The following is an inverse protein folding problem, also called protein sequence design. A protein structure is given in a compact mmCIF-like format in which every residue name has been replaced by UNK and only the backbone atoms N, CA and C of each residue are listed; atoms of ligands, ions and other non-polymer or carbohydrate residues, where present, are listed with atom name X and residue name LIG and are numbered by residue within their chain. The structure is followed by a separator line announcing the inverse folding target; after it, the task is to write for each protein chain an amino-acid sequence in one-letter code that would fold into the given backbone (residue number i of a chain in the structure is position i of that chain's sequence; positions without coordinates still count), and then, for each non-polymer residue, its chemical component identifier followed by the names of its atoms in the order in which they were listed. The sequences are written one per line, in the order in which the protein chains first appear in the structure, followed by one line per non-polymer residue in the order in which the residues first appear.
data_IF_461716265671
#
_entry.id   IF_461716265671
#
_cell.length_a   1.000
_cell.length_b   1.000
_cell.length_c   1.000
_cell.angle_alpha   90.00
_cell.angle_beta   90.00
_cell.angle_gamma   90.00
#
_symmetry.space_group_name_H-M   'P 1'
#
loop_
_entity.id
_entity.type
_entity.pdbx_description
1 polymer ?
#
# COMPACT_ATOMS: atom_id res chain seq x y z
N UNK A 1 -42.74 5.17 48.22
CA UNK A 1 -40.91 4.57 48.15
C UNK A 1 -40.67 4.42 46.76
N UNK A 2 -39.93 4.96 46.44
CA UNK A 2 -39.24 5.62 44.97
C UNK A 2 -38.73 4.04 44.41
N UNK A 3 -38.90 4.24 42.77
CA UNK A 3 -38.32 3.20 42.21
C UNK A 3 -37.88 3.97 41.22
N UNK A 4 -36.16 3.83 41.52
CA UNK A 4 -35.28 4.82 40.63
C UNK A 4 -34.44 2.49 40.55
N UNK A 5 -34.27 2.05 39.32
CA UNK A 5 -33.46 1.66 38.59
C UNK A 5 -33.87 1.29 36.95
N UNK A 6 -34.09 2.19 36.07
CA UNK A 6 -33.91 1.53 34.48
C UNK A 6 -33.00 2.73 34.04
N UNK A 7 -31.90 3.13 34.09
CA UNK A 7 -31.34 3.69 32.94
C UNK A 7 -29.89 3.33 32.93
N UNK A 8 -29.60 1.67 32.52
CA UNK A 8 -28.25 1.42 32.62
C UNK A 8 -28.39 0.61 31.47
N UNK A 9 -29.25 -0.06 30.06
CA UNK A 9 -29.07 -1.17 29.50
C UNK A 9 -28.95 -0.76 28.36
N UNK A 10 -28.72 0.66 28.10
CA UNK A 10 -29.25 1.16 26.37
C UNK A 10 -27.41 1.75 26.30
N UNK A 11 -26.79 1.60 27.09
CA UNK A 11 -25.19 2.36 26.69
C UNK A 11 -24.40 0.91 26.44
N UNK A 12 -24.07 0.12 26.72
CA UNK A 12 -23.58 -0.76 26.68
C UNK A 12 -23.49 -1.23 25.32
N UNK A 13 -24.75 -1.62 25.08
CA UNK A 13 -25.35 -2.62 23.34
C UNK A 13 -25.15 -1.56 22.14
N UNK A 14 -25.13 -0.45 22.46
CA UNK A 14 -24.50 0.40 21.41
C UNK A 14 -22.75 1.04 21.50
N UNK A 15 -21.86 0.75 22.68
CA UNK A 15 -20.71 0.98 22.50
C UNK A 15 -20.22 -0.07 21.99
N UNK A 16 -20.49 -1.66 22.32
CA UNK A 16 -20.22 -2.83 21.49
C UNK A 16 -20.28 -2.88 20.29
N UNK A 17 -21.66 -2.38 19.67
CA UNK A 17 -21.87 -2.33 18.36
C UNK A 17 -20.93 -1.70 17.66
N UNK A 18 -20.44 -0.45 18.03
CA UNK A 18 -19.68 0.51 17.38
C UNK A 18 -18.51 -0.19 17.31
N UNK A 19 -17.90 -0.93 18.55
CA UNK A 19 -16.41 -1.43 18.40
C UNK A 19 -16.73 -2.82 17.58
N UNK A 20 -17.28 -3.72 17.63
CA UNK A 20 -17.64 -4.56 16.13
C UNK A 20 -17.95 -3.80 14.63
N UNK A 21 -18.31 -2.72 14.46
CA UNK A 21 -18.23 -1.77 13.70
C UNK A 21 -16.89 -1.65 13.11
N UNK A 22 -16.20 -0.88 13.79
CA UNK A 22 -14.67 -0.43 13.75
C UNK A 22 -13.92 -1.66 13.13
N UNK A 23 -14.24 -2.51 13.88
CA UNK A 23 -12.84 -3.87 13.93
C UNK A 23 -13.30 -4.42 12.85
N UNK A 24 -14.59 -4.79 12.47
CA UNK A 24 -14.97 -5.56 10.73
C UNK A 24 -14.75 -4.84 9.43
N UNK A 25 -14.68 -3.04 10.28
CA UNK A 25 -13.92 -2.15 8.71
C UNK A 25 -12.41 -1.95 8.98
N UNK A 26 -11.75 -2.20 10.05
CA UNK A 26 -10.34 -2.73 9.89
C UNK A 26 -9.91 -3.91 9.27
N UNK A 27 -10.89 -5.13 9.72
CA UNK A 27 -10.50 -6.30 9.21
C UNK A 27 -10.74 -6.08 7.22
N UNK A 28 -11.50 -5.54 6.89
CA UNK A 28 -11.76 -5.52 5.07
C UNK A 28 -10.76 -4.84 4.78
N UNK A 29 -10.27 -3.60 5.46
CA UNK A 29 -9.20 -2.58 4.94
C UNK A 29 -7.94 -3.31 4.79
N UNK A 30 -7.70 -4.04 5.97
CA UNK A 30 -6.69 -5.20 5.82
C UNK A 30 -6.42 -6.48 5.12
N UNK A 31 -7.67 -7.09 4.66
CA UNK A 31 -7.92 -7.68 3.46
C UNK A 31 -7.28 -7.05 2.19
N UNK A 32 -7.74 -6.06 1.83
CA UNK A 32 -7.53 -4.90 0.74
C UNK A 32 -6.30 -4.50 0.56
N UNK A 33 -5.89 -4.23 1.58
CA UNK A 33 -4.08 -3.24 1.58
C UNK A 33 -3.07 -5.01 1.42
N UNK A 34 -3.29 -5.50 2.01
CA UNK A 34 -2.68 -6.97 2.08
C UNK A 34 -2.91 -7.55 0.11
N UNK A 35 -3.79 -7.86 -0.18
CA UNK A 35 -4.08 -8.35 -1.77
C UNK A 35 -3.27 -7.01 -2.47
N UNK A 36 -3.39 -5.78 -2.49
CA UNK A 36 -2.66 -4.40 -3.06
C UNK A 36 -1.32 -5.17 -2.89
N UNK A 37 -0.74 -5.18 -1.82
CA UNK A 37 0.66 -5.27 -1.57
C UNK A 37 0.98 -6.40 -2.30
N UNK A 38 0.56 -7.83 -2.20
CA UNK A 38 0.84 -9.35 -3.06
C UNK A 38 0.66 -9.01 -4.56
N UNK A 39 -0.31 -7.89 -5.23
CA UNK A 39 -0.85 -7.84 -6.70
C UNK A 39 0.71 -7.13 -6.80
N UNK A 40 1.55 -6.36 -6.05
CA UNK A 40 1.99 -5.11 -6.69
C UNK A 40 3.94 -6.12 -6.34
N UNK A 41 4.14 -6.87 -5.35
CA UNK A 41 4.91 -7.43 -5.19
C UNK A 41 5.22 -8.59 -6.35
N UNK A 42 4.16 -9.11 -7.28
CA UNK A 42 3.93 -9.70 -8.46
C UNK A 42 4.25 -8.78 -9.90
N UNK A 43 3.94 -7.57 -9.47
CA UNK A 43 4.37 -6.47 -10.82
C UNK A 43 5.66 -6.39 -10.85
N UNK A 44 6.09 -5.93 -9.54
CA UNK A 44 7.41 -5.31 -9.58
C UNK A 44 8.76 -5.87 -10.57
N UNK A 45 9.00 -6.93 -10.18
CA UNK A 45 9.74 -8.03 -11.15
C UNK A 45 9.94 -7.49 -12.98
N UNK A 46 8.71 -7.46 -13.08
CA UNK A 46 8.08 -7.33 -14.91
C UNK A 46 8.56 -5.67 -15.14
N UNK A 47 7.55 -4.81 -14.18
CA UNK A 47 8.47 -3.58 -14.54
C UNK A 47 9.82 -3.36 -14.43
N UNK A 48 10.79 -3.88 -13.71
CA UNK A 48 11.96 -3.99 -13.13
C UNK A 48 12.59 -4.27 -14.67
N UNK A 49 12.42 -5.62 -15.64
CA UNK A 49 12.73 -6.00 -16.85
C UNK A 49 12.34 -4.99 -17.77
N UNK A 50 10.82 -4.11 -17.88
CA UNK A 50 10.71 -3.49 -18.61
C UNK A 50 11.36 -1.90 -18.91
N UNK A 51 12.13 -1.48 -17.62
CA UNK A 51 12.67 -0.52 -17.58
C UNK A 51 14.08 -0.56 -18.32
N UNK A 52 14.94 0.78 -18.78
CA UNK A 52 16.03 1.08 -19.14
C UNK A 52 17.18 1.39 -18.69
N UNK A 53 16.51 2.05 -17.91
CA UNK A 53 17.45 3.22 -16.83
C UNK A 53 17.96 2.71 -15.65
N UNK A 54 19.06 2.69 -15.27
CA UNK A 54 20.26 1.97 -14.38
C UNK A 54 19.63 2.90 -12.88
N UNK A 55 19.35 3.47 -12.62
CA UNK A 55 19.28 4.07 -11.54
C UNK A 55 17.49 3.26 -10.73
N UNK A 56 16.92 3.39 -11.98
CA UNK A 56 15.49 3.14 -11.97
C UNK A 56 14.96 1.48 -11.77
N UNK A 57 15.98 0.78 -12.44
CA UNK A 57 15.92 -0.96 -11.99
C UNK A 57 16.66 -0.93 -10.16
N UNK A 58 17.71 -0.24 -9.86
CA UNK A 58 18.48 -0.14 -8.64
C UNK A 58 17.29 0.08 -7.54
N UNK A 59 16.12 1.11 -8.10
CA UNK A 59 15.07 1.51 -7.23
C UNK A 59 13.99 0.33 -7.03
N UNK A 60 13.69 0.25 -8.09
CA UNK A 60 12.70 -1.01 -8.17
C UNK A 60 13.40 -2.48 -7.37
N UNK A 61 14.67 -2.48 -7.58
CA UNK A 61 15.46 -3.75 -6.43
C UNK A 61 15.07 -3.66 -5.30
N UNK A 62 15.23 -2.30 -4.66
CA UNK A 62 14.75 -1.65 -2.84
C UNK A 62 13.25 -1.93 -2.67
N UNK A 63 12.26 -1.44 -3.69
CA UNK A 63 11.24 -1.44 -3.66
C UNK A 63 10.44 -3.54 -3.35
N UNK A 64 11.23 -4.65 -3.95
CA UNK A 64 10.77 -5.60 -3.96
C UNK A 64 11.70 -6.17 -2.82
N UNK A 65 12.45 -5.89 -2.23
CA UNK A 65 12.71 -6.57 -0.87
C UNK A 65 11.93 -5.63 0.37
N UNK A 66 11.62 -4.44 0.36
CA UNK A 66 10.82 -3.98 1.05
C UNK A 66 9.21 -4.43 1.10
N UNK A 67 8.73 -5.00 -0.21
CA UNK A 67 7.19 -5.26 -0.60
C UNK A 67 7.61 -6.52 0.28
N UNK A 68 8.40 -7.52 0.15
CA UNK A 68 8.39 -8.89 0.97
C UNK A 68 8.53 -8.20 2.60
N UNK A 69 8.90 -7.65 3.12
CA UNK A 69 9.16 -7.14 4.51
C UNK A 69 7.46 -6.39 4.62
N UNK A 70 6.79 -5.90 3.83
CA UNK A 70 5.69 -5.43 4.37
C UNK A 70 4.91 -6.62 3.89
N UNK A 71 4.68 -7.57 3.36
CA UNK A 71 3.70 -8.61 3.41
C UNK A 71 4.10 -9.47 4.65
N UNK A 72 4.77 -9.45 5.06
CA UNK A 72 5.55 -10.12 5.95
C UNK A 72 5.02 -9.54 7.55
N UNK A 73 4.89 -8.12 7.50
CA UNK A 73 4.58 -7.29 8.83
C UNK A 73 3.15 -7.63 8.67
N UNK A 74 2.28 -7.09 7.73
CA UNK A 74 0.78 -7.56 7.46
C UNK A 74 0.41 -9.06 7.72
N UNK A 75 1.12 -9.98 7.81
CA UNK A 75 0.94 -11.29 7.97
C UNK A 75 0.90 -11.21 9.66
N UNK A 76 1.97 -10.64 10.27
CA UNK A 76 2.07 -10.49 11.40
C UNK A 76 0.80 -9.81 12.44
N UNK A 77 0.52 -8.90 11.46
CA UNK A 77 -0.87 -7.90 11.79
C UNK A 77 -2.41 -9.20 12.15
N UNK A 78 -2.35 -9.68 11.11
CA UNK A 78 -3.40 -10.71 10.79
C UNK A 78 -3.14 -12.00 11.99
N UNK A 79 -2.20 -12.04 11.82
CA UNK A 79 -2.28 -12.97 13.22
C UNK A 79 -2.27 -12.71 15.11
N UNK A 80 -1.77 -11.38 14.97
CA UNK A 80 -2.02 -10.30 16.44
C UNK A 80 -3.50 -10.04 16.58
N UNK A 81 -4.10 -9.73 15.79
CA UNK A 81 -5.83 -9.62 15.59
C UNK A 81 -6.55 -10.63 15.28
N UNK A 82 -6.18 -12.11 14.99
CA UNK A 82 -6.80 -13.38 14.83
C UNK A 82 -7.81 -13.01 13.68
N UNK A 83 -7.47 -12.38 12.95
CA UNK A 83 -8.11 -12.20 11.56
C UNK A 83 -7.52 -13.25 10.47
N UNK A 84 -8.81 -13.78 9.69
CA UNK A 84 -8.38 -14.96 9.14
C UNK A 84 -7.45 -14.32 7.98
N UNK A 85 -6.14 -14.86 7.33
CA UNK A 85 -5.32 -14.16 6.11
C UNK A 85 -6.44 -14.85 5.24
N UNK A 86 -6.79 -13.78 4.08
CA UNK A 86 -7.63 -14.16 2.94
C UNK A 86 -7.76 -13.02 2.26
N UNK A 87 -7.37 -13.16 0.82
CA UNK A 87 -7.19 -11.89 -0.33
C UNK A 87 -8.51 -11.61 -0.53
N UNK A 88 -8.51 -10.09 -0.85
CA UNK A 88 -9.79 -9.74 -1.06
C UNK A 88 -9.85 -8.87 -2.65
N UNK A 89 -11.09 -8.96 -3.31
CA UNK A 89 -10.51 -8.57 -4.91
C UNK A 89 -10.35 -6.47 -4.54
N UNK A 90 -9.33 -6.44 -5.36
CA UNK A 90 -8.84 -4.86 -5.16
C UNK A 90 -8.99 -4.46 -6.53
N UNK A 91 -9.62 -4.36 -6.69
CA UNK A 91 -9.83 -3.33 -8.75
C UNK A 91 -8.80 -2.48 -8.46
N UNK A 92 -8.82 -1.03 -7.82
CA UNK A 92 -7.89 0.11 -7.75
C UNK A 92 -6.42 -0.02 -8.21
N UNK A 93 -5.88 -1.25 -7.08
CA UNK A 93 -4.61 -1.62 -7.75
C UNK A 93 -4.89 -2.42 -8.95
N UNK A 94 -5.52 -3.00 -9.57
CA UNK A 94 -5.32 -3.99 -10.64
C UNK A 94 -5.33 -2.50 -12.05
N UNK A 95 -6.24 -1.59 -11.63
CA UNK A 95 -6.42 -0.71 -13.21
C UNK A 95 -5.14 0.10 -12.99
N UNK A 96 -4.81 0.43 -11.97
CA UNK A 96 -3.09 1.11 -12.33
C UNK A 96 -1.99 0.27 -12.77
N UNK A 97 -2.35 -1.15 -12.22
CA UNK A 97 -1.25 -1.93 -12.75
C UNK A 97 -1.25 -2.11 -14.73
N UNK A 98 -2.11 -2.31 -15.19
CA UNK A 98 -3.16 -2.70 -15.99
C UNK A 98 -2.60 -1.00 -16.72
N UNK A 99 -2.38 -0.01 -16.27
CA UNK A 99 -2.00 1.28 -16.91
C UNK A 99 -0.47 1.54 -17.32
N UNK A 100 -0.03 0.28 -16.23
CA UNK A 100 1.97 0.30 -16.46
C UNK A 100 2.04 -0.65 -17.20
N UNK A 101 1.39 -2.07 -17.82
CA UNK A 101 1.46 -2.66 -18.76
C UNK A 101 1.08 -2.13 -19.95
N UNK A 102 0.06 -0.96 -20.04
CA UNK A 102 -0.25 -0.46 -21.48
C UNK A 102 0.58 0.49 -22.13
N UNK A 103 1.43 1.18 -21.30
CA UNK A 103 2.77 1.91 -21.35
C UNK A 103 3.55 1.04 -21.99
N UNK A 104 3.81 -0.32 -21.47
CA UNK A 104 5.15 -1.10 -22.08
C UNK A 104 4.65 -2.28 -23.14
N UNK A 105 3.32 -1.87 -23.61
CA UNK A 105 3.20 -2.29 -24.92
C UNK A 105 3.28 -1.29 -26.00
N UNK A 106 2.89 0.02 -25.66
CA UNK A 106 2.66 1.13 -26.62
C UNK A 106 4.09 1.64 -26.66
N UNK A 107 4.92 1.69 -26.09
CA UNK A 107 6.47 2.47 -26.21
C UNK A 107 7.46 1.51 -26.13
N UNK A 108 8.86 2.08 -27.28
CA UNK A 108 9.75 0.83 -27.44
C UNK A 108 10.60 0.32 -26.29
N UNK A 109 11.38 -0.54 -26.68
CA UNK A 109 12.13 -1.01 -25.62
C UNK A 109 13.05 -0.12 -25.03
N UNK A 110 13.80 -0.44 -23.80
CA UNK A 110 14.64 0.94 -23.29
C UNK A 110 14.63 2.35 -24.18
N UNK A 111 13.55 3.17 -23.89
CA UNK A 111 13.40 4.15 -24.16
C UNK A 111 13.49 4.68 -23.22
N UNK A 112 13.61 6.30 -23.32
CA UNK A 112 13.16 7.46 -22.29
C UNK A 112 11.75 7.70 -22.40
N UNK A 113 11.06 7.49 -22.82
CA UNK A 113 8.75 7.61 -23.10
C UNK A 113 8.87 6.62 -22.18
N UNK A 114 9.93 5.02 -22.35
CA UNK A 114 9.03 3.63 -21.14
C UNK A 114 8.95 4.19 -20.16
N UNK A 115 9.78 4.63 -19.81
CA UNK A 115 10.92 4.46 -18.40
C UNK A 115 10.41 5.97 -17.75
N UNK A 116 10.19 6.65 -18.26
CA UNK A 116 9.20 8.22 -17.73
C UNK A 116 7.73 7.72 -17.46
N UNK A 117 6.84 7.21 -18.52
CA UNK A 117 6.23 6.59 -18.55
C UNK A 117 5.70 5.60 -17.16
N UNK A 118 6.26 4.62 -16.75
CA UNK A 118 6.54 4.07 -15.94
C UNK A 118 7.02 4.81 -14.88
N UNK A 119 7.88 5.66 -14.74
CA UNK A 119 7.47 6.39 -13.31
C UNK A 119 6.43 6.88 -12.93
N UNK A 120 5.65 7.61 -13.69
CA UNK A 120 4.52 8.32 -13.49
C UNK A 120 2.98 6.89 -13.13
N UNK A 121 3.26 6.14 -13.73
CA UNK A 121 2.23 4.66 -13.69
C UNK A 121 2.35 3.97 -11.91
N UNK A 122 3.91 3.99 -11.41
CA UNK A 122 4.48 3.60 -10.24
C UNK A 122 4.19 4.51 -9.69
N UNK A 123 4.12 6.04 -9.50
CA UNK A 123 4.12 6.92 -8.67
C UNK A 123 2.82 6.65 -8.42
N UNK A 124 1.91 6.65 -9.27
CA UNK A 124 0.21 6.37 -8.70
C UNK A 124 0.31 5.64 -7.96
N UNK A 125 0.51 3.98 -8.37
CA UNK A 125 0.54 3.09 -7.36
C UNK A 125 0.81 3.15 -6.16
N UNK A 126 1.92 4.02 -5.68
CA UNK A 126 2.51 4.80 -4.62
C UNK A 126 1.61 5.13 -3.90
N UNK A 127 1.04 6.39 -4.18
CA UNK A 127 0.44 7.17 -4.02
C UNK A 127 -1.28 6.59 -3.48
N UNK A 128 -2.07 5.70 -4.06
CA UNK A 128 -2.74 4.49 -3.73
C UNK A 128 -2.23 3.92 -2.40
N UNK A 129 -1.10 3.32 -2.09
CA UNK A 129 -0.60 2.50 -1.17
C UNK A 129 -0.58 3.55 -0.21
N UNK A 130 0.04 4.38 -0.11
CA UNK A 130 0.44 5.39 1.23
C UNK A 130 -0.70 5.82 1.44
N UNK A 131 -1.78 6.49 0.65
CA UNK A 131 -3.40 6.79 1.31
C UNK A 131 -3.66 5.52 1.75
N UNK A 132 -3.81 4.00 1.28
CA UNK A 132 -4.79 2.56 1.94
C UNK A 132 -3.88 2.15 3.38
N UNK A 133 -2.37 2.62 3.37
CA UNK A 133 -1.96 2.50 4.10
C UNK A 133 -2.09 3.65 5.29
N UNK A 134 -2.09 4.85 5.24
CA UNK A 134 -2.28 5.87 6.13
C UNK A 134 -3.88 5.53 6.61
N UNK A 135 -4.68 5.25 6.19
CA UNK A 135 -6.02 5.05 6.45
C UNK A 135 -6.43 3.76 7.36
N UNK A 136 -5.41 3.16 7.06
CA UNK A 136 -5.74 1.60 7.20
C UNK A 136 -4.87 1.62 8.52
N UNK A 137 -3.85 2.68 9.23
CA UNK A 137 -3.18 3.27 10.09
C UNK A 137 -4.01 3.66 11.24
N UNK A 138 -4.71 4.75 10.86
CA UNK A 138 -6.10 5.28 11.59
C UNK A 138 -7.08 4.31 11.88
N UNK A 139 -6.98 3.43 11.37
CA UNK A 139 -8.29 2.41 11.71
C UNK A 139 -7.83 1.77 12.88
N UNK A 140 -6.67 1.34 12.87
CA UNK A 140 -6.22 0.53 13.86
C UNK A 140 -5.73 1.52 15.21
N UNK A 141 -5.60 3.02 15.04
CA UNK A 141 -5.73 4.10 16.44
C UNK A 141 -6.99 3.41 16.80
N UNK A 142 -7.97 3.83 15.93
CA UNK A 142 -9.64 3.94 16.52
C UNK A 142 -9.84 2.50 16.98
N UNK A 143 -9.38 1.37 16.82
CA UNK A 143 -9.49 0.17 17.38
C UNK A 143 -8.43 -0.01 18.82
N UNK A 144 -7.37 0.46 19.24
CA UNK A 144 -6.89 0.85 19.99
C UNK A 144 -5.58 -0.68 20.06
N UNK A 145 -5.52 -0.36 18.58
CA UNK A 145 -4.73 -2.09 18.01
C UNK A 145 -3.13 -1.69 17.81
N UNK A 146 -2.77 -1.06 19.54
CA UNK A 146 -1.25 -0.81 19.44
C UNK A 146 0.04 -1.65 18.98
N UNK A 147 -0.17 -3.40 18.62
CA UNK A 147 0.72 -3.77 17.88
C UNK A 147 0.19 -3.70 16.04
N UNK A 148 -0.37 -3.61 15.94
CA UNK A 148 -0.54 -3.51 14.79
C UNK A 148 -0.42 -1.45 13.99
N UNK A 149 -0.31 -0.97 15.07
CA UNK A 149 -0.37 0.75 15.06
C UNK A 149 1.43 0.64 14.65
N UNK A 150 1.98 -0.04 15.19
CA UNK A 150 3.48 -0.05 15.50
C UNK A 150 4.11 -0.92 14.14
N UNK A 151 3.68 -1.68 13.57
CA UNK A 151 3.92 -2.20 12.40
C UNK A 151 3.54 -1.47 11.04
N UNK A 152 2.07 -0.92 11.27
CA UNK A 152 1.88 0.31 10.09
C UNK A 152 2.31 1.32 10.02
N UNK A 153 3.14 1.56 11.19
CA UNK A 153 3.69 3.30 10.80
C UNK A 153 5.17 2.88 10.31
N UNK A 154 5.70 1.45 10.72
CA UNK A 154 7.26 1.45 9.86
C UNK A 154 6.93 1.62 8.40
N UNK A 155 5.69 0.74 7.89
CA UNK A 155 4.79 0.37 6.36
C UNK A 155 4.83 1.94 5.73
N UNK A 156 4.12 2.78 6.28
CA UNK A 156 4.26 4.13 6.14
C UNK A 156 4.96 5.08 5.68
N UNK A 157 5.79 5.12 7.10
CA UNK A 157 7.05 5.46 6.90
C UNK A 157 8.14 4.95 5.56
N UNK A 158 8.18 3.65 5.26
CA UNK A 158 9.00 3.17 3.92
C UNK A 158 8.01 3.68 2.55
N UNK A 159 7.02 3.45 2.75
CA UNK A 159 5.91 3.97 1.35
C UNK A 159 7.17 5.27 0.59
N UNK A 160 6.83 6.41 2.17
CA UNK A 160 7.26 7.49 1.75
C UNK A 160 8.43 7.58 1.19
N UNK A 161 9.09 6.89 1.61
CA UNK A 161 10.88 6.68 1.51
C UNK A 161 10.88 6.07 0.01
N UNK A 162 9.94 5.14 -0.65
CA UNK A 162 10.02 4.44 -1.50
C UNK A 162 9.76 5.64 -3.04
N UNK A 163 8.55 6.42 -2.00
CA UNK A 163 8.11 7.50 -3.05
C UNK A 163 9.54 8.56 -3.57
N UNK A 164 10.08 9.20 -2.25
CA UNK A 164 11.36 9.88 -2.22
C UNK A 164 12.14 9.30 -3.16
N UNK A 165 12.48 7.99 -3.28
CA UNK A 165 13.28 7.35 -4.50
C UNK A 165 13.45 7.61 -5.62
N UNK A 166 11.92 7.46 -5.85
CA UNK A 166 11.44 6.90 -7.32
C UNK A 166 11.57 8.38 -7.86
N UNK A 167 10.70 9.35 -7.22
CA UNK A 167 10.95 10.99 -7.78
C UNK A 167 12.44 11.33 -7.84
N UNK A 168 13.75 10.96 -7.18
CA UNK A 168 14.77 11.20 -7.13
C UNK A 168 15.29 10.21 -9.14
N UNK A 169 15.06 8.94 -8.94
CA UNK A 169 15.55 8.20 -9.98
C UNK A 169 14.54 9.05 -11.16
N UNK A 170 13.97 9.60 -11.31
CA UNK A 170 13.27 10.29 -12.13
C UNK A 170 13.35 11.74 -12.71
N UNK A 171 13.94 12.14 -12.13
CA UNK A 171 14.83 13.70 -11.94
C UNK A 171 16.19 13.07 -12.13
N UNK A 172 16.97 12.23 -12.02
CA UNK A 172 17.92 11.58 -12.69
C UNK A 172 18.11 11.60 -14.41
N UNK A 173 17.21 11.17 -14.74
CA UNK A 173 16.54 10.37 -15.62
C UNK A 173 16.83 11.89 -16.78
N UNK A 174 15.77 12.26 -16.03
CA UNK A 174 15.43 13.29 -17.07
C UNK A 174 16.88 14.50 -17.28
N UNK A 175 17.71 14.93 -16.22
CA UNK A 175 18.47 15.53 -16.66
C UNK A 175 19.73 15.11 -17.64
N UNK A 176 20.09 13.25 -17.58
CA UNK A 176 21.04 12.60 -18.31
C UNK A 176 20.04 12.99 -19.73
N UNK A 177 18.78 12.46 -19.88
CA UNK A 177 18.04 12.89 -21.00
C UNK A 177 18.36 14.59 -21.76
N UNK A 178 17.94 15.22 -21.01
CA UNK A 178 18.12 17.03 -21.05
C UNK A 178 20.27 17.27 -22.01
N UNK A 179 20.61 16.58 -20.88
CA UNK A 179 22.41 16.82 -21.18
C UNK A 179 22.73 16.46 -22.25
N UNK A 180 22.15 15.41 -23.01
CA UNK A 180 22.39 14.62 -24.17
C UNK A 180 23.64 13.46 -23.65
N UNK A 181 23.88 12.94 -22.62
CA UNK A 181 24.75 11.58 -22.09
C UNK A 181 23.65 10.16 -22.50
#
# INVERSE_FOLDING_TARGET
MGNTNQFNAGSNTVADSNADFKFKFLSNSLQQVYTAEKQWAVVLPILRLAVGCEDLIATLNKFEKEGKAHIQRLEVIFKTLNIPLKEAQNKDIEVLIEECYDIIDVTPINSFIRDAGLIVGIQQIQQYQITEYTSLLAQALACDEHKAVNLLRVIVHNKHQEEEQLAMAGTSQMLDEILGD
#
